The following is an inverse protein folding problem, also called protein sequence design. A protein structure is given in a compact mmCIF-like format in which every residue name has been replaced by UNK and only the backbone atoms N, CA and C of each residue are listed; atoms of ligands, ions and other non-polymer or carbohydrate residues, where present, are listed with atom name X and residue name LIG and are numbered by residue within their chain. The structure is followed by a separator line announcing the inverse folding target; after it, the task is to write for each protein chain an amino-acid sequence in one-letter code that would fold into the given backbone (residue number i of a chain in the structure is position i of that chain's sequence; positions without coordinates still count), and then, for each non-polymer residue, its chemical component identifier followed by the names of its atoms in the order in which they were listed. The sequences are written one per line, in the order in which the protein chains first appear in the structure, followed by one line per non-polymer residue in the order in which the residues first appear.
data_IF_438296784546
#
_entry.id   IF_438296784546
#
_cell.length_a   1.000
_cell.length_b   1.000
_cell.length_c   1.000
_cell.angle_alpha   90.00
_cell.angle_beta   90.00
_cell.angle_gamma   90.00
#
_symmetry.space_group_name_H-M   'P 1'
#
loop_
_entity.id
_entity.type
_entity.pdbx_description
1 polymer ?
#
# COMPACT_ATOMS: atom_id res chain seq x y z
N UNK A 1 -48.56 -4.32 66.17
CA UNK A 1 -47.91 -5.51 65.28
C UNK A 1 -47.82 -6.23 64.06
N UNK A 2 -46.51 -5.34 63.29
CA UNK A 2 -46.39 -4.88 62.06
C UNK A 2 -45.83 -5.97 61.48
N UNK A 3 -46.20 -6.13 60.23
CA UNK A 3 -46.50 -7.53 59.33
C UNK A 3 -44.74 -6.49 58.33
N UNK A 4 -43.82 -7.07 58.08
CA UNK A 4 -42.21 -6.61 57.16
C UNK A 4 -42.62 -7.34 56.35
N UNK A 5 -42.92 -7.33 55.02
CA UNK A 5 -42.90 -7.57 53.81
C UNK A 5 -41.56 -7.75 53.19
N UNK A 6 -40.78 -8.78 53.07
CA UNK A 6 -39.54 -9.01 52.79
C UNK A 6 -39.83 -9.35 51.02
N UNK A 7 -39.41 -8.51 49.97
CA UNK A 7 -39.31 -8.59 48.69
C UNK A 7 -38.22 -9.23 48.71
N UNK A 8 -38.33 -10.68 47.90
CA UNK A 8 -37.29 -10.89 47.27
C UNK A 8 -36.47 -10.12 46.03
N UNK A 9 -35.07 -10.26 46.61
CA UNK A 9 -34.28 -9.24 45.14
C UNK A 9 -33.70 -10.23 44.19
N UNK A 10 -33.99 -10.07 43.44
CA UNK A 10 -34.01 -10.64 42.20
C UNK A 10 -32.73 -10.63 41.48
N UNK A 11 -31.70 -12.17 42.26
CA UNK A 11 -30.73 -12.49 41.71
C UNK A 11 -30.31 -13.27 40.59
N UNK A 12 -29.81 -12.96 39.52
CA UNK A 12 -29.63 -13.64 38.34
C UNK A 12 -28.41 -14.58 38.38
N UNK A 13 -28.35 -15.82 38.62
CA UNK A 13 -27.22 -16.91 39.13
C UNK A 13 -26.86 -17.42 37.61
N UNK A 14 -25.67 -16.64 36.84
CA UNK A 14 -25.14 -17.92 35.48
C UNK A 14 -23.68 -18.18 35.87
N UNK A 15 -23.79 -19.53 35.72
CA UNK A 15 -22.54 -20.32 36.50
C UNK A 15 -22.03 -20.19 37.80
N UNK A 16 -22.86 -20.12 38.71
CA UNK A 16 -22.41 -20.46 40.30
C UNK A 16 -21.72 -19.13 40.71
N UNK A 17 -21.92 -17.97 40.32
CA UNK A 17 -21.44 -16.57 40.77
C UNK A 17 -23.07 -15.89 40.59
N UNK A 18 -23.36 -15.70 42.22
CA UNK A 18 -24.07 -14.72 42.57
C UNK A 18 -23.58 -13.40 42.63
N UNK A 19 -24.24 -12.71 41.74
CA UNK A 19 -23.89 -11.06 41.55
C UNK A 19 -25.13 -10.06 41.63
N UNK A 20 -24.91 -9.33 42.37
CA UNK A 20 -26.44 -8.55 42.80
C UNK A 20 -25.99 -7.42 41.62
N UNK A 21 -27.01 -6.91 41.09
CA UNK A 21 -27.46 -6.03 39.81
C UNK A 21 -26.43 -4.76 39.90
N UNK A 22 -25.64 -4.41 40.97
CA UNK A 22 -24.30 -3.40 40.77
C UNK A 22 -23.44 -3.67 40.49
N UNK A 23 -23.62 -5.25 40.63
CA UNK A 23 -21.80 -6.29 40.27
C UNK A 23 -21.68 -6.04 38.43
N UNK A 24 -22.88 -6.57 38.33
CA UNK A 24 -23.49 -7.08 36.78
C UNK A 24 -22.71 -5.91 36.07
N UNK A 25 -23.10 -4.22 36.38
CA UNK A 25 -22.53 -3.08 35.12
C UNK A 25 -20.96 -2.64 35.14
N UNK A 26 -20.52 -3.73 36.79
CA UNK A 26 -18.69 -3.55 36.32
C UNK A 26 -18.23 -4.55 35.53
N UNK A 27 -19.05 -5.58 35.52
CA UNK A 27 -18.52 -7.32 34.46
C UNK A 27 -18.72 -6.70 33.11
N UNK A 28 -19.76 -6.09 33.17
CA UNK A 28 -20.07 -5.68 31.59
C UNK A 28 -19.15 -4.55 30.86
N UNK A 29 -18.46 -3.55 32.47
CA UNK A 29 -17.55 -2.78 31.77
C UNK A 29 -16.28 -3.31 30.95
N UNK A 30 -16.17 -3.76 32.57
CA UNK A 30 -14.70 -4.95 31.82
C UNK A 30 -14.00 -5.99 30.83
N UNK A 31 -15.67 -6.32 30.08
CA UNK A 31 -16.12 -6.99 29.39
C UNK A 31 -15.57 -6.38 27.94
N UNK A 32 -16.22 -4.99 27.81
CA UNK A 32 -16.18 -4.21 26.83
C UNK A 32 -14.92 -3.19 26.80
N UNK A 33 -14.16 -3.35 27.91
CA UNK A 33 -12.79 -2.27 27.83
C UNK A 33 -11.47 -3.69 27.28
N UNK A 34 -11.93 -5.14 27.81
CA UNK A 34 -11.05 -6.07 27.31
C UNK A 34 -11.16 -6.25 25.74
N UNK A 35 -13.01 -6.38 25.33
CA UNK A 35 -12.63 -6.44 23.78
C UNK A 35 -11.73 -5.27 22.80
N UNK A 36 -12.14 -3.85 23.59
CA UNK A 36 -11.42 -2.54 23.18
C UNK A 36 -10.10 -2.74 23.35
N UNK A 37 -9.59 -3.51 24.05
CA UNK A 37 -7.85 -3.56 24.12
C UNK A 37 -7.65 -4.64 23.34
N UNK A 38 -8.10 -5.90 23.24
CA UNK A 38 -7.93 -6.92 22.12
C UNK A 38 -8.07 -6.25 20.73
N UNK A 39 -9.23 -5.72 20.65
CA UNK A 39 -9.58 -5.04 19.04
C UNK A 39 -8.38 -3.97 18.86
N UNK A 40 -8.03 -3.21 19.85
CA UNK A 40 -6.72 -2.04 19.87
C UNK A 40 -5.50 -3.05 19.19
N UNK A 41 -5.05 -4.07 20.15
CA UNK A 41 -3.78 -4.98 19.65
C UNK A 41 -3.80 -5.54 18.43
N UNK A 42 -4.85 -6.41 18.09
CA UNK A 42 -5.04 -7.00 16.80
C UNK A 42 -5.45 -5.89 15.90
N UNK A 43 -6.01 -4.85 16.00
CA UNK A 43 -6.18 -4.23 14.74
C UNK A 43 -4.84 -3.59 14.30
N UNK A 44 -3.90 -2.99 15.18
CA UNK A 44 -2.84 -2.45 15.19
C UNK A 44 -1.74 -3.55 14.48
N UNK A 45 -1.75 -5.16 15.16
CA UNK A 45 -1.17 -6.25 14.21
C UNK A 45 -1.75 -6.44 13.04
N UNK A 46 -2.85 -6.08 12.73
CA UNK A 46 -3.29 -6.47 11.36
C UNK A 46 -2.51 -6.20 10.14
N UNK A 47 -1.84 -4.87 9.79
CA UNK A 47 -0.81 -4.40 9.34
C UNK A 47 0.52 -5.06 9.60
N UNK A 48 1.17 -6.08 10.36
CA UNK A 48 2.14 -6.19 10.25
C UNK A 48 2.81 -7.70 9.56
N UNK A 49 1.06 -8.25 9.23
CA UNK A 49 1.34 -9.85 8.60
C UNK A 49 1.29 -10.11 7.13
N UNK A 50 0.91 -8.89 6.43
CA UNK A 50 1.23 -8.04 5.37
C UNK A 50 2.67 -8.39 4.85
N UNK A 51 3.59 -9.44 4.95
CA UNK A 51 5.16 -9.69 5.23
C UNK A 51 5.27 -9.25 3.34
N UNK A 52 6.08 -8.14 3.34
CA UNK A 52 7.06 -7.86 2.48
C UNK A 52 6.41 -8.30 1.29
N UNK A 53 5.21 -8.50 0.74
CA UNK A 53 5.01 -8.57 -0.67
C UNK A 53 5.78 -8.26 -1.72
N UNK A 54 7.07 -8.61 -2.11
CA UNK A 54 7.62 -7.89 -3.44
C UNK A 54 6.31 -7.80 -4.78
N UNK A 55 6.24 -6.49 -5.11
CA UNK A 55 5.09 -6.26 -5.88
C UNK A 55 6.07 -6.00 -7.40
N UNK A 56 5.58 -6.69 -8.33
CA UNK A 56 6.33 -6.39 -9.95
C UNK A 56 5.13 -6.05 -10.63
N UNK A 57 4.96 -4.72 -10.59
CA UNK A 57 3.78 -4.51 -11.51
C UNK A 57 3.81 -4.42 -13.04
N UNK A 58 4.65 -4.29 -13.53
CA UNK A 58 4.84 -4.45 -15.43
C UNK A 58 5.69 -6.17 -15.19
N UNK A 59 6.00 -7.09 -14.36
CA UNK A 59 6.38 -8.58 -15.17
C UNK A 59 5.13 -9.18 -16.55
N UNK A 60 3.93 -9.43 -15.69
CA UNK A 60 3.15 -10.18 -16.38
C UNK A 60 2.38 -8.88 -17.50
N UNK A 61 2.66 -7.85 -17.47
CA UNK A 61 1.58 -6.41 -18.30
C UNK A 61 2.88 -5.99 -19.64
N UNK A 62 1.92 -5.88 -20.65
CA UNK A 62 2.95 -5.47 -21.54
C UNK A 62 2.82 -4.08 -21.70
N UNK A 63 3.91 -3.12 -21.55
CA UNK A 63 3.99 -1.76 -21.52
C UNK A 63 4.00 -1.75 -23.40
N UNK A 64 3.21 -0.58 -23.68
CA UNK A 64 3.11 -0.01 -24.94
C UNK A 64 3.42 1.11 -25.09
N UNK A 65 3.56 1.78 -24.48
CA UNK A 65 3.63 3.26 -24.65
C UNK A 65 4.83 3.59 -23.12
N UNK A 66 5.64 4.63 -23.26
CA UNK A 66 6.42 5.19 -22.18
C UNK A 66 6.46 6.38 -22.44
N UNK A 67 6.55 7.83 -21.76
CA UNK A 67 6.92 8.79 -21.60
C UNK A 67 7.21 9.17 -20.40
N UNK A 68 8.32 10.26 -20.73
CA UNK A 68 8.60 11.35 -19.69
C UNK A 68 8.38 12.40 -19.81
N UNK A 69 8.64 13.48 -19.22
CA UNK A 69 8.83 15.11 -19.50
C UNK A 69 9.85 15.53 -21.28
N UNK A 70 10.29 14.52 -21.31
CA UNK A 70 11.41 14.77 -22.52
C UNK A 70 11.26 14.23 -23.50
N UNK A 71 10.90 12.49 -24.07
CA UNK A 71 10.80 11.58 -24.17
C UNK A 71 9.36 11.18 -24.65
N UNK A 72 8.79 10.67 -25.45
CA UNK A 72 7.54 9.85 -25.70
C UNK A 72 7.67 9.00 -26.78
N UNK A 73 7.99 7.42 -26.85
CA UNK A 73 7.92 6.18 -27.02
C UNK A 73 6.52 5.31 -26.92
N UNK A 74 6.76 5.12 -28.24
CA UNK A 74 5.62 3.86 -28.42
C UNK A 74 6.23 2.38 -28.94
N UNK A 75 5.31 1.72 -29.07
CA UNK A 75 4.93 0.27 -29.64
C UNK A 75 4.17 0.39 -30.89
N UNK A 76 5.60 0.14 -31.91
CA UNK A 76 4.35 -0.11 -33.44
C UNK A 76 4.99 -1.67 -33.52
N UNK A 77 4.26 -2.56 -33.42
CA UNK A 77 4.57 -4.24 -34.09
C UNK A 77 5.64 -4.42 -32.95
N UNK A 78 6.40 -5.16 -33.48
CA UNK A 78 7.66 -5.29 -32.74
C UNK A 78 9.10 -4.43 -32.62
N UNK A 79 8.59 -3.23 -32.79
CA UNK A 79 9.69 -2.19 -32.77
C UNK A 79 8.97 -1.17 -32.05
N UNK A 80 10.25 -0.44 -31.44
CA UNK A 80 9.67 1.01 -30.46
C UNK A 80 10.08 2.48 -31.43
N UNK A 81 9.38 3.37 -31.37
CA UNK A 81 9.58 4.68 -32.27
C UNK A 81 9.37 5.67 -31.51
N UNK A 82 10.32 6.37 -30.94
CA UNK A 82 9.80 7.55 -30.40
C UNK A 82 8.86 8.60 -31.43
N UNK A 83 8.13 9.04 -30.52
CA UNK A 83 7.06 9.94 -31.53
C UNK A 83 7.56 11.70 -31.11
N UNK A 84 7.85 11.80 -29.86
CA UNK A 84 8.56 13.67 -29.63
C UNK A 84 9.55 13.54 -28.56
N UNK A 85 10.16 14.84 -28.62
CA UNK A 85 10.96 14.58 -27.67
C UNK A 85 12.84 14.96 -28.61
N UNK A 86 13.48 14.92 -27.33
CA UNK A 86 15.02 14.95 -27.50
C UNK A 86 15.23 13.29 -28.20
N UNK A 87 15.86 13.12 -29.35
CA UNK A 87 16.44 12.01 -29.62
C UNK A 87 17.29 11.27 -28.62
N UNK A 88 16.78 10.26 -28.30
CA UNK A 88 17.71 9.53 -27.25
C UNK A 88 18.29 8.09 -28.02
N UNK A 89 19.64 7.85 -27.21
CA UNK A 89 19.86 6.51 -28.09
C UNK A 89 19.24 5.71 -27.76
N UNK A 90 19.20 4.61 -29.00
CA UNK A 90 18.26 3.48 -28.57
C UNK A 90 18.85 2.44 -27.76
N UNK A 91 20.21 2.52 -27.12
CA UNK A 91 20.63 1.69 -26.22
C UNK A 91 20.16 2.24 -24.58
N UNK A 92 20.41 3.50 -24.06
CA UNK A 92 19.92 4.06 -23.22
C UNK A 92 17.77 3.80 -23.37
N UNK A 93 17.49 4.11 -23.92
CA UNK A 93 16.20 3.61 -24.49
C UNK A 93 15.92 2.38 -24.10
N UNK A 94 16.78 1.44 -24.19
CA UNK A 94 16.38 0.13 -24.40
C UNK A 94 16.80 -0.22 -22.60
N UNK A 95 17.99 0.21 -22.09
CA UNK A 95 18.26 0.27 -20.32
C UNK A 95 17.55 0.06 -19.70
N UNK A 96 16.65 1.76 -19.95
CA UNK A 96 15.49 2.41 -19.19
C UNK A 96 14.30 1.37 -19.43
N UNK A 97 13.73 0.97 -20.87
CA UNK A 97 13.05 0.30 -20.70
C UNK A 97 12.82 -1.10 -19.74
N UNK A 98 14.05 -1.46 -19.96
CA UNK A 98 14.49 -2.90 -19.57
C UNK A 98 14.30 -2.84 -17.48
N UNK A 99 14.37 -1.51 -17.37
CA UNK A 99 14.38 -0.79 -15.76
C UNK A 99 13.25 -1.05 -15.01
N UNK A 100 11.97 -0.65 -16.04
CA UNK A 100 11.03 -0.41 -15.86
C UNK A 100 9.74 -1.98 -15.91
N UNK A 101 10.54 -2.31 -17.12
CA UNK A 101 9.98 -3.65 -17.14
C UNK A 101 10.50 -4.73 -15.90
N UNK A 102 11.23 -4.63 -14.98
CA UNK A 102 11.90 -5.67 -14.27
C UNK A 102 11.84 -5.05 -12.90
N UNK A 103 10.28 -4.16 -12.97
CA UNK A 103 10.75 -3.45 -11.26
C UNK A 103 10.42 -4.38 -10.45
N UNK A 104 10.71 -4.40 -8.70
CA UNK A 104 10.14 -4.79 -7.75
C UNK A 104 10.22 -3.69 -7.19
N UNK A 105 9.47 -3.57 -6.23
CA UNK A 105 8.63 -2.92 -4.91
C UNK A 105 8.12 -3.42 -3.88
N UNK A 106 8.64 -3.07 -2.64
CA UNK A 106 7.76 -3.85 -1.33
C UNK A 106 7.21 -1.96 -0.65
N UNK A 107 6.31 -2.77 -0.18
CA UNK A 107 5.40 -1.26 0.74
C UNK A 107 6.47 -0.52 1.51
N UNK A 108 6.09 0.84 1.48
CA UNK A 108 6.88 1.05 2.70
C UNK A 108 5.99 2.62 3.06
N UNK A 109 6.25 2.73 4.94
CA UNK A 109 5.75 3.83 5.04
C UNK A 109 6.39 5.13 5.05
N UNK A 110 7.41 5.39 4.27
CA UNK A 110 8.67 6.50 4.05
C UNK A 110 7.50 7.41 3.62
N UNK A 111 7.33 8.70 4.27
CA UNK A 111 6.90 10.16 3.12
C UNK A 111 8.11 10.06 1.69
N UNK A 112 7.22 10.50 0.87
CA UNK A 112 7.83 11.08 -1.05
C UNK A 112 8.53 12.42 -0.38
N UNK A 113 9.70 11.97 -0.39
CA UNK A 113 10.67 13.72 -0.34
C UNK A 113 12.14 13.18 -1.80
N UNK A 114 12.50 14.71 -1.86
CA UNK A 114 13.69 14.31 -2.98
C UNK A 114 13.28 14.85 -4.14
N UNK A 115 13.94 14.38 -5.05
CA UNK A 115 13.95 15.05 -6.13
C UNK A 115 12.71 13.95 -6.97
N UNK A 116 11.77 14.99 -8.01
CA UNK A 116 10.22 14.06 -8.06
C UNK A 116 10.59 13.80 -9.92
N UNK A 117 10.59 12.35 -10.03
CA UNK A 117 10.41 12.30 -11.53
C UNK A 117 9.37 11.66 -11.78
N UNK A 118 8.75 12.17 -13.38
CA UNK A 118 7.66 11.98 -13.18
C UNK A 118 7.56 11.03 -14.79
N UNK A 119 6.75 9.91 -14.89
CA UNK A 119 6.87 8.62 -15.54
C UNK A 119 5.05 8.67 -16.18
N UNK A 120 4.80 8.40 -17.36
CA UNK A 120 3.57 7.82 -18.19
C UNK A 120 4.10 6.29 -18.79
N UNK A 121 3.06 5.46 -18.42
CA UNK A 121 3.41 4.08 -18.61
C UNK A 121 1.94 4.03 -19.14
N UNK A 122 1.63 2.70 -20.26
CA UNK A 122 0.14 3.10 -20.81
C UNK A 122 0.58 1.30 -21.63
N UNK A 123 -0.37 0.45 -21.12
CA UNK A 123 -0.37 -1.13 -20.66
C UNK A 123 -0.93 -1.50 -21.92
N UNK A 124 -0.78 -2.35 -22.64
CA UNK A 124 -1.57 -3.44 -23.87
C UNK A 124 -3.09 -3.44 -23.38
N UNK A 125 -3.33 -3.96 -22.20
CA UNK A 125 -4.39 -4.36 -21.37
C UNK A 125 -5.33 -2.92 -21.10
N UNK A 126 -4.97 -1.99 -20.59
CA UNK A 126 -5.02 -1.09 -20.30
C UNK A 126 -4.87 0.42 -20.82
N UNK A 127 -5.36 0.79 -21.98
CA UNK A 127 -5.28 2.34 -23.02
C UNK A 127 -4.88 3.83 -21.74
N UNK A 128 -6.04 3.72 -20.37
CA UNK A 128 -5.52 4.57 -19.81
C UNK A 128 -4.26 4.93 -19.30
N UNK A 129 -3.11 5.45 -19.87
CA UNK A 129 -1.82 6.09 -18.92
C UNK A 129 -1.48 5.91 -17.60
N UNK A 130 -0.65 5.22 -17.08
CA UNK A 130 -0.62 4.93 -15.71
C UNK A 130 0.89 6.75 -15.64
N UNK A 131 0.19 7.59 -14.64
CA UNK A 131 1.52 8.34 -14.39
C UNK A 131 1.75 7.86 -12.73
N UNK A 132 2.98 7.77 -12.72
CA UNK A 132 4.28 7.69 -11.79
C UNK A 132 4.81 8.26 -11.04
N UNK A 133 4.89 8.51 -10.13
CA UNK A 133 6.24 9.44 -8.98
C UNK A 133 6.86 8.80 -9.05
N UNK A 134 8.42 9.09 -9.19
CA UNK A 134 9.42 8.45 -8.77
C UNK A 134 10.25 9.66 -7.40
N UNK A 135 10.37 9.45 -6.29
CA UNK A 135 11.19 10.24 -5.47
C UNK A 135 12.24 9.98 -5.21
N UNK A 136 13.44 10.60 -5.49
CA UNK A 136 15.04 10.03 -4.65
C UNK A 136 15.41 10.51 -4.08
N UNK A 137 15.66 10.62 -2.73
CA UNK A 137 16.25 10.41 -1.58
C UNK A 137 17.10 9.57 -1.07
N UNK A 138 18.91 9.82 -0.69
CA UNK A 138 19.50 9.27 -0.11
C UNK A 138 19.90 8.16 -0.63
N UNK A 139 19.64 8.06 -2.11
CA UNK A 139 20.59 6.75 -2.95
C UNK A 139 19.08 5.92 -3.13
N UNK A 140 17.83 6.27 -2.08
CA UNK A 140 16.76 5.12 -2.66
C UNK A 140 16.11 6.17 -3.84
N UNK A 141 15.02 4.81 -4.15
CA UNK A 141 14.02 5.58 -5.07
C UNK A 141 12.45 4.69 -4.20
N UNK A 142 11.70 6.19 -4.12
CA UNK A 142 10.60 5.80 -3.59
C UNK A 142 9.41 6.04 -4.95
N UNK A 143 7.84 5.11 -4.49
CA UNK A 143 7.42 5.25 -5.72
C UNK A 143 6.45 5.49 -5.35
N UNK A 144 5.46 6.64 -5.81
CA UNK A 144 3.52 6.80 -5.70
C UNK A 144 2.97 6.04 -7.09
N UNK A 145 2.29 5.00 -6.91
CA UNK A 145 1.11 4.56 -7.80
C UNK A 145 0.35 4.90 -7.65
N UNK A 146 -0.67 5.18 -8.94
CA UNK A 146 -2.14 6.06 -9.31
C UNK A 146 -2.98 4.78 -8.61
N UNK A 147 -3.55 4.74 -7.54
CA UNK A 147 -4.72 3.78 -7.25
C UNK A 147 -4.37 2.97 -5.95
N UNK A 148 -2.63 3.01 -5.36
CA UNK A 148 -2.43 2.51 -4.38
C UNK A 148 -2.15 3.64 -2.72
N UNK A 149 -3.09 3.01 -1.89
CA UNK A 149 -3.20 3.98 -0.55
C UNK A 149 -1.71 4.36 0.05
N UNK A 150 -0.67 2.97 -0.51
CA UNK A 150 0.50 2.86 0.28
C UNK A 150 1.79 3.53 -0.59
N UNK A 151 2.95 4.19 -0.32
CA UNK A 151 4.01 4.71 -1.15
C UNK A 151 5.11 3.34 -1.12
N UNK A 152 5.79 3.03 -2.19
CA UNK A 152 6.86 1.69 -2.43
C UNK A 152 8.13 1.90 -1.98
N UNK A 153 9.25 1.41 -1.75
CA UNK A 153 10.36 1.48 -2.12
C UNK A 153 10.81 0.41 -3.42
N UNK A 154 11.48 0.81 -4.05
CA UNK A 154 12.15 0.30 -5.22
C UNK A 154 13.32 -0.57 -4.78
N UNK A 155 13.50 -1.71 -4.91
CA UNK A 155 14.06 -3.09 -4.73
C UNK A 155 14.97 -3.07 -5.54
N UNK A 156 14.96 -3.29 -7.04
CA UNK A 156 15.28 -3.39 -8.05
C UNK A 156 14.29 -2.54 -9.69
N UNK A 157 15.07 -2.00 -10.51
CA UNK A 157 16.50 -1.86 -10.22
C UNK A 157 17.29 -1.02 -9.48
N UNK A 158 18.52 -0.93 -9.63
CA UNK A 158 18.70 0.31 -8.87
C UNK A 158 17.80 2.01 -9.24
N UNK A 159 17.94 2.41 -8.25
CA UNK A 159 16.98 3.87 -8.48
C UNK A 159 17.77 4.50 -9.58
N UNK A 160 19.16 4.84 -10.30
CA UNK A 160 19.18 5.61 -10.73
C UNK A 160 19.37 5.11 -12.51
N UNK A 161 18.61 3.97 -12.80
CA UNK A 161 18.45 3.33 -13.84
C UNK A 161 17.15 3.28 -14.14
N UNK A 162 15.89 4.10 -13.57
CA UNK A 162 14.48 4.68 -13.89
C UNK A 162 14.57 5.75 -14.11
N UNK A 163 15.69 7.13 -14.58
CA UNK A 163 16.17 7.91 -15.33
C UNK A 163 16.78 7.57 -16.65
N UNK A 164 15.88 7.68 -17.58
CA UNK A 164 17.31 7.73 -18.86
C UNK A 164 18.39 8.45 -18.34
N UNK A 165 19.82 8.45 -18.50
CA UNK A 165 21.13 8.58 -18.64
C UNK A 165 21.60 8.53 -20.05
#
# INVERSE_FOLDING_TARGET
MAKQDSRPEDQRTILGFTLTKRGWNNVLIYLVLGLMFVFYFLGHKSGDIAGQQTVEPFTDQMIVEISDQQSHWIRVGASWQQRSGNSMDPEIFRRWLSAWQRLQLEPSEQLLAGEEYVIEITLADNPEPLRIGVFYQNNEALMAIPGADVTYRVIAPEAEQLKPQ
#
